data_IF_509848871618
#
_entry.id   IF_509848871618
#
_cell.length_a   1.000
_cell.length_b   1.000
_cell.length_c   1.000
_cell.angle_alpha   90.00
_cell.angle_beta   90.00
_cell.angle_gamma   90.00
#
_symmetry.space_group_name_H-M   'P 1'
#
loop_
_entity.id
_entity.type
_entity.pdbx_description
1 polymer ?
#
# COMPACT_ATOMS: atom_id res chain seq x y z
N UNK A 1 -46.25 -32.58 -9.87
CA UNK A 1 -46.15 -31.10 -8.79
C UNK A 1 -46.44 -30.36 -10.02
N UNK A 2 -47.39 -29.14 -9.83
CA UNK A 2 -47.32 -27.78 -11.13
C UNK A 2 -46.78 -27.10 -9.81
N UNK A 3 -46.41 -26.12 -10.34
CA UNK A 3 -45.81 -24.45 -10.10
C UNK A 3 -46.16 -23.83 -10.52
N UNK A 4 -47.39 -23.05 -10.07
CA UNK A 4 -48.08 -22.12 -10.81
C UNK A 4 -47.08 -20.78 -10.30
N UNK A 5 -46.33 -19.93 -11.65
CA UNK A 5 -45.87 -18.34 -10.67
C UNK A 5 -46.81 -17.48 -11.65
N UNK A 6 -47.17 -16.84 -10.85
CA UNK A 6 -47.73 -15.74 -11.03
C UNK A 6 -46.76 -14.78 -11.48
N UNK A 7 -46.96 -14.22 -12.77
CA UNK A 7 -46.46 -12.27 -12.73
C UNK A 7 -47.12 -11.80 -13.18
N UNK A 8 -48.15 -11.04 -12.53
CA UNK A 8 -49.22 -10.36 -12.71
C UNK A 8 -48.52 -8.89 -13.20
N UNK A 9 -48.29 -8.84 -14.77
CA UNK A 9 -47.65 -7.55 -15.06
C UNK A 9 -49.26 -7.00 -15.37
N UNK A 10 -48.92 -5.55 -14.40
CA UNK A 10 -49.52 -4.52 -14.44
C UNK A 10 -49.65 -3.49 -15.52
N UNK A 11 -50.77 -3.25 -16.84
CA UNK A 11 -50.15 -2.41 -17.78
C UNK A 11 -50.49 -1.42 -17.31
N UNK A 12 -49.74 0.13 -17.13
CA UNK A 12 -49.69 1.04 -16.81
C UNK A 12 -50.81 1.94 -17.98
N UNK A 13 -52.38 1.85 -17.73
CA UNK A 13 -53.45 2.65 -18.56
C UNK A 13 -52.80 4.10 -18.65
N UNK A 14 -51.97 4.29 -20.13
CA UNK A 14 -51.58 5.89 -20.13
C UNK A 14 -53.35 6.81 -20.14
N UNK A 15 -53.74 6.98 -19.15
CA UNK A 15 -54.94 7.62 -19.01
C UNK A 15 -55.22 9.01 -20.21
N UNK A 16 -55.23 9.77 -20.87
CA UNK A 16 -55.13 11.04 -21.55
C UNK A 16 -56.18 11.65 -20.61
N UNK A 17 -55.15 12.36 -19.96
CA UNK A 17 -55.98 14.12 -19.08
C UNK A 17 -56.43 14.37 -20.37
N UNK A 18 -57.72 14.94 -19.05
CA UNK A 18 -58.94 15.86 -19.53
C UNK A 18 -58.94 16.85 -19.06
N UNK A 19 -59.09 17.90 -19.68
CA UNK A 19 -59.12 19.07 -19.44
C UNK A 19 -60.27 19.27 -17.75
N UNK A 20 -59.79 20.29 -16.82
CA UNK A 20 -60.25 20.54 -15.74
C UNK A 20 -60.90 18.89 -14.90
N UNK A 21 -59.78 18.20 -14.57
CA UNK A 21 -60.00 17.27 -13.66
C UNK A 21 -58.67 17.00 -12.66
N UNK A 22 -59.19 17.25 -11.60
CA UNK A 22 -58.68 17.13 -10.25
C UNK A 22 -57.64 15.70 -10.34
N UNK A 23 -56.45 16.01 -10.95
CA UNK A 23 -55.54 14.23 -11.14
C UNK A 23 -54.76 14.38 -9.59
N UNK A 24 -55.37 13.50 -8.73
CA UNK A 24 -54.65 12.79 -7.13
C UNK A 24 -53.40 12.30 -7.63
N UNK A 25 -51.92 12.72 -7.32
CA UNK A 25 -50.72 11.96 -7.52
C UNK A 25 -50.61 10.92 -6.30
N UNK A 26 -51.36 10.13 -5.93
CA UNK A 26 -50.95 8.52 -5.45
C UNK A 26 -49.28 8.93 -4.87
N UNK A 27 -48.67 9.85 -4.01
CA UNK A 27 -47.27 9.69 -3.87
C UNK A 27 -46.93 8.68 -2.63
N UNK A 28 -46.29 7.57 -2.50
CA UNK A 28 -45.58 6.32 -1.38
C UNK A 28 -45.81 7.36 -0.76
N UNK A 29 -46.25 7.50 0.64
CA UNK A 29 -45.97 7.85 1.86
C UNK A 29 -44.58 7.41 2.53
N UNK A 30 -44.59 6.08 2.05
CA UNK A 30 -43.27 5.42 2.86
C UNK A 30 -42.39 6.05 3.30
N UNK A 31 -42.36 6.73 4.10
CA UNK A 31 -41.56 7.41 4.99
C UNK A 31 -40.84 6.13 6.27
N UNK A 32 -38.96 6.51 6.03
CA UNK A 32 -38.87 5.46 7.10
C UNK A 32 -38.98 6.02 8.11
N UNK A 33 -39.65 4.86 9.22
CA UNK A 33 -40.46 5.01 10.50
C UNK A 33 -39.31 5.25 11.45
N UNK A 34 -38.97 6.28 12.34
CA UNK A 34 -38.11 6.51 13.71
C UNK A 34 -37.01 5.65 13.50
N UNK A 35 -37.54 3.89 13.57
CA UNK A 35 -36.57 2.84 13.81
C UNK A 35 -35.46 2.78 12.60
N UNK A 36 -36.51 2.70 11.76
CA UNK A 36 -35.24 2.57 10.16
C UNK A 36 -34.50 3.76 10.18
N UNK A 37 -34.70 5.02 10.30
CA UNK A 37 -33.64 6.04 10.90
C UNK A 37 -32.61 5.84 11.57
N UNK A 38 -32.93 5.64 12.72
CA UNK A 38 -31.78 5.25 13.16
C UNK A 38 -30.87 4.22 13.26
N UNK A 39 -31.55 3.25 12.77
CA UNK A 39 -30.92 2.07 11.98
C UNK A 39 -29.96 2.33 10.90
N UNK A 40 -30.66 3.26 10.46
CA UNK A 40 -29.49 4.02 9.30
C UNK A 40 -28.58 4.68 9.71
N UNK A 41 -28.76 5.68 10.60
CA UNK A 41 -27.60 6.39 11.36
C UNK A 41 -26.30 5.73 12.03
N UNK A 42 -26.97 4.49 12.89
CA UNK A 42 -26.20 3.65 13.34
C UNK A 42 -24.91 3.20 12.36
N UNK A 43 -25.91 2.33 11.31
CA UNK A 43 -25.38 2.11 10.40
C UNK A 43 -24.05 3.04 9.50
N UNK A 44 -24.08 4.18 9.38
CA UNK A 44 -23.24 5.22 8.38
C UNK A 44 -22.21 5.54 9.72
N UNK A 45 -22.62 5.67 11.32
CA UNK A 45 -21.41 5.91 11.76
C UNK A 45 -20.53 4.11 12.12
N UNK A 46 -21.36 3.14 11.75
CA UNK A 46 -20.50 1.79 11.93
C UNK A 46 -19.09 1.71 10.68
N UNK A 47 -19.74 2.39 9.38
CA UNK A 47 -18.88 1.90 8.42
C UNK A 47 -18.02 3.46 8.12
N UNK A 48 -17.98 4.43 8.91
CA UNK A 48 -17.35 5.64 9.01
C UNK A 48 -16.12 5.13 10.14
N UNK A 49 -16.76 4.70 11.15
CA UNK A 49 -15.57 3.65 12.06
C UNK A 49 -14.68 2.41 11.40
N UNK A 50 -15.37 1.98 10.42
CA UNK A 50 -14.52 0.59 9.63
C UNK A 50 -13.81 1.52 8.82
N UNK A 51 -14.08 2.65 8.01
CA UNK A 51 -12.79 3.58 7.34
C UNK A 51 -11.78 4.25 8.08
N UNK A 52 -12.26 4.45 9.22
CA UNK A 52 -10.97 5.20 10.01
C UNK A 52 -10.42 4.15 10.78
N UNK A 53 -10.57 2.95 10.83
CA UNK A 53 -10.13 1.64 11.39
C UNK A 53 -8.98 1.36 10.27
N UNK A 54 -9.38 0.94 8.91
CA UNK A 54 -8.82 0.69 7.69
C UNK A 54 -7.75 1.43 7.56
N UNK A 55 -7.67 3.34 7.62
CA UNK A 55 -6.92 4.21 8.19
C UNK A 55 -5.81 3.85 8.42
N UNK A 56 -6.01 3.41 9.87
CA UNK A 56 -5.01 3.34 11.22
C UNK A 56 -4.43 2.26 10.97
N UNK A 57 -5.17 0.99 10.47
CA UNK A 57 -4.17 -0.77 9.97
C UNK A 57 -3.39 0.25 8.91
N UNK A 58 -3.63 0.74 7.66
CA UNK A 58 -2.92 0.41 6.14
C UNK A 58 -2.13 1.54 6.70
N UNK A 59 -1.90 2.82 7.82
CA UNK A 59 -0.86 3.54 7.93
C UNK A 59 0.26 3.02 8.60
N UNK A 60 -0.04 2.28 9.79
CA UNK A 60 0.69 1.04 10.56
C UNK A 60 1.30 0.36 9.87
N UNK A 61 0.56 -0.11 8.77
CA UNK A 61 1.42 -1.27 8.01
C UNK A 61 2.48 -0.64 7.04
N UNK A 62 2.10 0.78 6.33
CA UNK A 62 2.41 1.30 5.58
C UNK A 62 3.95 1.72 6.40
N UNK A 63 4.46 2.07 7.69
CA UNK A 63 4.99 2.60 8.32
C UNK A 63 6.01 1.24 8.32
N UNK A 64 5.71 -0.01 9.45
CA UNK A 64 6.06 -0.94 9.30
C UNK A 64 7.31 -1.37 7.36
N UNK A 65 6.02 -1.31 6.72
CA UNK A 65 7.13 -1.54 5.05
C UNK A 65 8.41 -0.47 5.38
N UNK A 66 7.99 0.56 5.56
CA UNK A 66 8.83 1.91 4.98
C UNK A 66 10.63 1.93 6.12
N UNK A 67 9.97 0.76 7.36
CA UNK A 67 11.03 1.37 8.17
C UNK A 67 11.98 -0.22 7.86
N UNK A 68 11.35 -1.45 6.95
CA UNK A 68 12.11 -2.00 6.35
C UNK A 68 13.44 -1.65 5.38
N UNK A 69 12.24 -0.91 4.46
CA UNK A 69 13.07 -1.08 3.65
C UNK A 69 13.72 0.28 3.76
N UNK A 70 13.69 1.32 4.84
CA UNK A 70 14.93 2.59 5.35
C UNK A 70 16.16 1.77 5.97
N UNK A 71 16.19 0.45 6.57
CA UNK A 71 16.79 -0.40 7.53
C UNK A 71 17.87 -0.81 6.03
N UNK A 72 16.89 -1.54 4.78
CA UNK A 72 17.74 -2.22 3.84
C UNK A 72 18.87 -1.38 3.34
N UNK A 73 18.22 0.45 2.71
CA UNK A 73 18.80 1.59 2.62
C UNK A 73 19.83 1.48 3.43
N UNK A 74 20.17 1.78 4.83
CA UNK A 74 21.00 1.73 5.78
C UNK A 74 22.01 1.05 5.20
N UNK A 75 22.28 -0.19 5.41
CA UNK A 75 22.84 -1.08 5.36
C UNK A 75 23.60 -1.43 3.84
N UNK A 76 22.54 -1.21 2.97
CA UNK A 76 23.47 -0.67 1.59
C UNK A 76 24.36 0.10 1.21
N UNK A 77 23.65 1.45 1.76
CA UNK A 77 24.98 2.61 1.72
C UNK A 77 26.31 2.06 3.07
N UNK A 78 25.86 1.57 3.37
CA UNK A 78 26.84 0.92 4.55
C UNK A 78 28.14 0.21 3.58
N UNK A 79 27.50 -0.92 3.02
CA UNK A 79 27.88 -1.61 2.23
C UNK A 79 29.16 -1.07 0.64
N UNK A 80 28.34 -0.01 0.66
CA UNK A 80 28.54 0.70 -0.34
C UNK A 80 30.15 1.78 -0.11
N UNK A 81 29.90 2.37 1.36
CA UNK A 81 30.80 2.83 1.90
C UNK A 81 32.02 1.90 2.06
N UNK A 82 32.09 0.97 2.58
CA UNK A 82 33.12 0.10 3.06
C UNK A 82 33.95 -0.80 1.39
N UNK A 83 32.65 -0.87 0.34
CA UNK A 83 33.56 -1.55 -0.71
C UNK A 83 34.65 0.00 -1.24
N UNK A 84 33.77 1.04 -1.32
CA UNK A 84 34.48 2.45 -1.70
C UNK A 84 35.62 2.52 -1.33
N UNK A 85 35.90 1.97 0.11
CA UNK A 85 37.26 2.27 1.03
C UNK A 85 38.13 0.91 0.60
N UNK A 86 37.51 -0.30 0.59
CA UNK A 86 37.91 -1.29 -0.18
C UNK A 86 38.71 -1.17 -1.57
N UNK A 87 38.30 -0.46 -2.20
CA UNK A 87 38.48 0.06 -3.65
C UNK A 87 39.54 0.44 -3.99
N UNK A 88 39.66 2.05 -3.36
CA UNK A 88 41.15 3.41 -2.95
C UNK A 88 41.89 2.40 -2.12
N UNK A 89 41.58 1.26 -0.88
CA UNK A 89 43.34 0.75 -0.76
C UNK A 89 43.42 -0.60 -1.58
N UNK A 90 42.78 -1.27 -2.66
CA UNK A 90 43.31 -1.91 -3.26
C UNK A 90 44.02 -1.11 -4.70
N UNK A 91 43.40 0.09 -5.06
CA UNK A 91 44.06 1.04 -5.89
C UNK A 91 45.35 1.69 -5.02
N UNK A 92 45.73 1.98 -4.16
CA UNK A 92 46.63 2.31 -3.66
C UNK A 92 47.72 1.35 -3.32
N UNK A 93 47.42 -0.21 -3.25
CA UNK A 93 48.24 -0.97 -2.80
C UNK A 93 48.83 -1.41 -4.90
N UNK A 94 48.10 -1.64 -5.52
CA UNK A 94 48.40 -1.39 -6.95
C UNK A 94 49.33 -0.52 -7.21
N UNK A 95 49.08 1.11 -7.01
CA UNK A 95 49.99 1.84 -7.12
C UNK A 95 51.74 1.77 -6.43
N UNK A 96 51.51 0.74 -5.00
CA UNK A 96 53.01 0.91 -4.36
C UNK A 96 53.32 -0.19 -4.87
N UNK A 97 52.39 -1.57 -5.28
CA UNK A 97 53.41 -2.50 -5.92
C UNK A 97 54.04 -1.80 -7.36
N UNK A 98 53.20 -0.88 -8.45
CA UNK A 98 53.96 -0.51 -9.42
C UNK A 98 55.02 0.42 -9.38
N UNK A 99 55.33 0.80 -8.66
CA UNK A 99 56.37 2.16 -7.77
C UNK A 99 57.91 1.80 -7.80
N UNK A 100 58.59 2.40 -8.78
CA UNK A 100 60.02 2.06 -9.11
C UNK A 100 60.64 1.61 -7.76
N UNK A 101 60.61 2.51 -6.56
CA UNK A 101 60.79 2.15 -5.09
C UNK A 101 60.79 0.29 -4.77
N UNK A 102 59.36 -0.16 -5.00
CA UNK A 102 59.13 -1.29 -5.13
C UNK A 102 59.91 -2.12 -6.14
N UNK A 103 60.10 -1.89 -7.34
CA UNK A 103 60.76 -2.24 -8.33
C UNK A 103 62.25 -1.94 -7.81
N UNK A 104 62.94 -1.70 -7.25
CA UNK A 104 64.38 -1.92 -6.82
C UNK A 104 64.49 -2.45 -5.29
N UNK A 105 63.32 -3.60 -4.72
CA UNK A 105 63.37 -3.77 -3.68
C UNK A 105 63.96 -5.49 -4.07
N UNK A 106 65.29 -6.05 -3.53
CA UNK A 106 65.46 -7.18 -3.70
C UNK A 106 65.49 -8.34 -2.98
N UNK A 107 64.62 -9.59 -3.68
CA UNK A 107 64.19 -10.33 -2.44
C UNK A 107 64.88 -10.77 -1.47
N UNK A 108 64.96 -10.93 -0.11
CA UNK A 108 66.06 -11.31 0.75
C UNK A 108 66.88 -13.06 0.30
N UNK A 109 68.42 -12.89 0.14
CA UNK A 109 68.52 -14.59 0.50
C UNK A 109 68.19 -15.71 1.15
N UNK A 110 67.64 -15.17 2.13
CA UNK A 110 67.22 -16.09 3.62
C UNK A 110 67.07 -15.02 4.78
N UNK A 111 65.80 -15.98 5.37
CA UNK A 111 65.28 -15.74 6.67
C UNK A 111 65.31 -15.84 8.25
N UNK A 112 66.74 -16.00 8.50
CA UNK A 112 66.79 -17.04 9.58
C UNK A 112 65.56 -16.33 10.61
N UNK A 113 65.18 -17.10 11.10
CA UNK A 113 63.92 -17.00 11.94
C UNK A 113 64.71 -17.55 13.64
N UNK A 114 65.07 -16.43 14.05
CA UNK A 114 65.69 -17.14 15.74
C UNK A 114 64.86 -17.74 16.59
N UNK A 115 64.75 -19.27 16.70
CA UNK A 115 63.67 -19.45 17.59
C UNK A 115 63.68 -19.56 19.50
#
# INVERSE_FOLDING_TARGET
MNYTRSTTFSSRRQTTMRRNQNSTKFKSDVKLGPVAHTVLVALMIAVLGLIYLTQATKTSAFGYESQGLESEIAELSAKKSDLEVQNARLTSLAQVKNSSVASAMVAPESTDFTE
#
